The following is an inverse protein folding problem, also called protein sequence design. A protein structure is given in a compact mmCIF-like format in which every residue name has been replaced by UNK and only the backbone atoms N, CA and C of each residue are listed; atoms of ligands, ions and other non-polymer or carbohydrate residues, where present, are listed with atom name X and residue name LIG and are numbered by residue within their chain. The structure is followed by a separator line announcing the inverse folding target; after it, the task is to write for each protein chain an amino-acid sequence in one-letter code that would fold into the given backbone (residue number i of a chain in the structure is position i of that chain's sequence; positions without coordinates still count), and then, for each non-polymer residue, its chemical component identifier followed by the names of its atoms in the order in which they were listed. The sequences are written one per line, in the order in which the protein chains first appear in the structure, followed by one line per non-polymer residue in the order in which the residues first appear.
data_IF_137951184089
#
_entry.id   IF_137951184089
#
_cell.length_a   1.000
_cell.length_b   1.000
_cell.length_c   1.000
_cell.angle_alpha   90.00
_cell.angle_beta   90.00
_cell.angle_gamma   90.00
#
_symmetry.space_group_name_H-M   'P 1'
#
loop_
_entity.id
_entity.type
_entity.pdbx_description
1 polymer ?
#
# COMPACT_ATOMS: atom_id res chain seq x y z
N UNK A 1 2.82 -11.92 -19.10
CA UNK A 1 4.20 -12.05 -18.85
C UNK A 1 3.82 -12.71 -17.04
N UNK A 2 4.86 -13.42 -16.95
CA UNK A 2 5.15 -13.54 -15.51
C UNK A 2 6.11 -13.24 -14.52
N UNK A 3 5.30 -12.74 -13.31
CA UNK A 3 6.06 -12.13 -12.29
C UNK A 3 6.07 -12.82 -11.48
N UNK A 4 6.95 -13.21 -10.34
CA UNK A 4 7.13 -13.73 -8.89
C UNK A 4 6.32 -13.20 -8.08
N UNK A 5 5.25 -13.73 -7.18
CA UNK A 5 4.41 -13.23 -6.58
C UNK A 5 5.11 -13.24 -4.90
N UNK A 6 4.79 -12.16 -4.23
CA UNK A 6 5.65 -12.11 -2.99
C UNK A 6 4.33 -11.24 -1.67
N UNK A 7 4.43 -12.27 -0.82
CA UNK A 7 3.34 -11.79 0.20
C UNK A 7 4.02 -11.40 1.66
N UNK A 8 3.58 -10.05 2.00
CA UNK A 8 3.76 -9.47 3.08
C UNK A 8 2.28 -9.31 4.14
N UNK A 9 2.60 -9.54 5.53
CA UNK A 9 1.42 -9.24 6.22
C UNK A 9 1.66 -8.40 7.44
N UNK A 10 1.00 -7.71 8.47
CA UNK A 10 0.85 -7.07 9.51
C UNK A 10 -0.42 -7.32 10.01
N UNK A 11 -0.60 -7.61 11.38
CA UNK A 11 -1.43 -7.52 12.25
C UNK A 11 -1.38 -5.64 12.78
N UNK A 12 -2.67 -5.36 12.63
CA UNK A 12 -2.96 -3.81 13.11
C UNK A 12 -4.00 -4.03 14.35
N UNK A 13 -3.34 -3.19 15.81
CA UNK A 13 -3.94 -3.05 16.60
C UNK A 13 -5.36 -1.83 16.34
N UNK A 14 -5.90 -1.93 15.73
CA UNK A 14 -7.19 -1.31 15.36
C UNK A 14 -8.11 -2.08 14.22
N UNK A 15 -9.43 -1.48 14.71
CA UNK A 15 -10.71 -2.52 13.72
C UNK A 15 -10.98 -2.83 12.57
N UNK A 16 -11.38 -3.30 11.82
CA UNK A 16 -11.16 -2.97 10.32
C UNK A 16 -11.55 -2.18 9.44
N UNK A 17 -12.40 -1.46 9.93
CA UNK A 17 -13.32 -0.02 9.54
C UNK A 17 -12.02 1.06 9.80
N UNK A 18 -11.50 0.89 10.60
CA UNK A 18 -10.63 2.50 10.75
C UNK A 18 -9.23 1.31 9.48
N UNK A 19 -9.02 0.50 9.84
CA UNK A 19 -7.82 0.23 8.97
C UNK A 19 -8.29 0.09 7.39
N UNK A 20 -9.19 0.25 7.45
CA UNK A 20 -9.79 0.20 6.10
C UNK A 20 -9.62 1.65 5.54
N UNK A 21 -10.28 2.43 6.50
CA UNK A 21 -10.41 4.14 5.80
C UNK A 21 -8.92 4.98 6.24
N UNK A 22 -7.97 4.08 6.76
CA UNK A 22 -6.31 4.86 6.71
C UNK A 22 -5.72 4.38 5.71
N UNK A 23 -5.75 3.09 5.19
CA UNK A 23 -5.49 2.77 3.99
C UNK A 23 -5.72 2.99 2.87
N UNK A 24 -7.07 3.33 2.54
CA UNK A 24 -7.56 3.77 1.00
C UNK A 24 -7.57 5.56 1.30
N UNK A 25 -7.78 6.50 2.26
CA UNK A 25 -8.13 7.42 2.19
C UNK A 25 -6.81 8.33 2.16
N UNK A 26 -7.04 9.20 0.60
CA UNK A 26 -5.88 10.58 0.60
C UNK A 26 -5.42 10.77 1.35
N UNK A 27 -6.30 11.48 2.95
CA UNK A 27 -5.83 12.44 3.75
C UNK A 27 -4.78 11.86 4.64
N UNK A 28 -5.08 10.27 4.73
CA UNK A 28 -4.30 9.27 5.67
C UNK A 28 -3.19 8.83 5.24
N UNK A 29 -3.15 8.73 3.79
CA UNK A 29 -2.41 7.55 2.57
C UNK A 29 -0.91 8.77 2.75
N UNK A 30 -0.65 9.96 2.65
CA UNK A 30 -0.02 11.03 2.68
C UNK A 30 1.23 11.39 4.07
N UNK A 31 0.42 10.76 5.34
CA UNK A 31 1.20 10.16 6.82
C UNK A 31 2.37 9.55 6.56
N UNK A 32 1.59 8.09 5.95
CA UNK A 32 2.39 6.97 6.38
C UNK A 32 2.78 5.95 4.90
N UNK A 33 2.68 6.17 3.36
CA UNK A 33 3.21 5.64 2.53
C UNK A 33 4.42 6.38 1.75
N UNK A 34 5.78 5.62 3.12
CA UNK A 34 7.25 5.78 2.32
C UNK A 34 7.63 4.93 3.47
N UNK A 35 8.95 4.41 2.88
CA UNK A 35 9.85 3.15 3.61
C UNK A 35 10.20 3.40 4.74
N UNK A 36 10.80 4.97 4.85
CA UNK A 36 11.86 5.62 5.97
C UNK A 36 11.61 6.61 6.20
N UNK A 37 12.73 7.76 6.89
CA UNK A 37 12.01 9.30 7.22
C UNK A 37 12.83 9.58 6.31
N UNK A 38 13.52 9.48 5.74
CA UNK A 38 13.82 10.39 4.69
C UNK A 38 13.19 10.31 3.16
N UNK A 39 12.34 10.15 3.46
CA UNK A 39 11.02 9.71 2.22
C UNK A 39 9.74 10.70 2.75
N UNK A 40 8.83 10.59 1.82
CA UNK A 40 8.09 11.36 2.13
C UNK A 40 6.79 11.26 1.02
N UNK A 41 5.11 10.88 1.29
CA UNK A 41 4.12 11.46 0.37
C UNK A 41 3.60 12.78 0.14
N UNK A 42 3.71 13.46 -1.02
CA UNK A 42 3.50 14.81 -0.63
C UNK A 42 2.10 15.19 -1.13
N UNK A 43 1.89 14.23 -2.15
CA UNK A 43 0.45 14.22 -2.31
C UNK A 43 -0.41 12.85 -2.60
N UNK A 44 -1.57 12.49 -2.83
CA UNK A 44 -2.29 10.98 -2.91
C UNK A 44 -3.69 11.68 -3.73
N UNK A 45 -4.03 10.44 -4.45
CA UNK A 45 -5.09 10.69 -4.94
C UNK A 45 -6.03 8.82 -4.98
N UNK A 46 -7.10 8.79 -4.86
CA UNK A 46 -8.13 7.57 -4.72
C UNK A 46 -8.91 7.98 -4.94
N UNK A 47 -9.52 6.97 -6.20
CA UNK A 47 -10.78 6.66 -6.92
C UNK A 47 -11.32 5.45 -6.50
N UNK A 48 -11.68 4.80 -5.36
CA UNK A 48 -12.07 4.00 -5.10
C UNK A 48 -13.16 3.19 -5.44
N UNK A 49 -13.10 2.72 -6.83
CA UNK A 49 -13.90 2.17 -7.77
C UNK A 49 -13.42 1.38 -8.77
N UNK A 50 -14.40 0.55 -9.93
CA UNK A 50 -13.49 -0.65 -10.54
C UNK A 50 -13.14 0.51 -11.93
N UNK A 51 -11.75 1.13 -12.35
CA UNK A 51 -11.23 1.44 -13.31
C UNK A 51 -10.76 2.13 -12.90
N UNK A 52 -11.17 2.57 -11.40
CA UNK A 52 -10.68 4.06 -10.65
C UNK A 52 -8.71 4.19 -10.85
N UNK A 53 -8.64 5.15 -10.35
CA UNK A 53 -7.06 5.78 -10.40
C UNK A 53 -6.77 5.86 -9.10
N UNK A 54 -5.53 4.86 -8.55
CA UNK A 54 -5.00 5.08 -7.14
C UNK A 54 -3.40 5.96 -7.65
N UNK A 55 -3.23 6.96 -6.74
CA UNK A 55 -2.44 8.18 -7.15
C UNK A 55 -1.75 8.30 -5.65
N UNK A 56 -0.34 7.92 -5.65
CA UNK A 56 0.79 8.43 -4.73
C UNK A 56 2.33 8.84 -5.24
N UNK A 57 2.18 10.54 -5.01
CA UNK A 57 4.16 10.76 -4.86
C UNK A 57 4.60 10.45 -3.90
N UNK A 58 6.05 9.74 -4.33
CA UNK A 58 7.08 9.53 -3.33
C UNK A 58 8.29 10.00 -3.80
N UNK A 59 8.82 11.00 -3.00
CA UNK A 59 9.48 11.83 -2.38
C UNK A 59 10.65 11.63 -2.05
N UNK A 60 12.33 11.88 -1.84
CA UNK A 60 13.24 11.99 -0.94
C UNK A 60 12.72 13.47 -0.59
N UNK A 61 13.42 12.92 0.96
CA UNK A 61 12.94 14.76 1.37
C UNK A 61 13.65 15.97 1.18
N UNK A 62 15.46 15.09 0.55
CA UNK A 62 16.38 16.19 0.09
C UNK A 62 16.30 16.62 -1.33
N UNK A 63 15.07 16.08 -2.04
CA UNK A 63 14.70 16.40 -3.54
C UNK A 63 15.77 15.27 -4.57
N UNK A 64 16.32 14.50 -4.19
CA UNK A 64 17.45 13.74 -4.85
C UNK A 64 16.79 12.83 -5.77
N UNK A 65 15.21 12.51 -5.72
CA UNK A 65 14.71 11.51 -6.56
C UNK A 65 12.98 11.62 -6.15
N UNK A 66 12.47 11.02 -6.74
CA UNK A 66 11.29 11.43 -6.87
C UNK A 66 10.33 10.31 -7.60
N UNK A 67 9.15 9.51 -7.43
CA UNK A 67 8.49 9.10 -8.92
C UNK A 67 6.87 9.13 -8.51
N UNK A 68 6.08 8.93 -9.44
CA UNK A 68 4.30 8.76 -9.16
C UNK A 68 4.15 7.30 -9.01
N UNK A 69 3.66 6.71 -8.13
CA UNK A 69 2.90 5.50 -7.69
C UNK A 69 1.47 5.51 -8.49
N UNK A 70 1.32 4.98 -9.62
CA UNK A 70 0.16 4.89 -10.23
C UNK A 70 -0.55 3.26 -10.24
N UNK A 71 -1.85 3.25 -9.73
CA UNK A 71 -2.55 1.88 -10.24
C UNK A 71 -4.00 2.01 -10.66
N UNK A 72 -4.87 1.29 -11.37
CA UNK A 72 -6.05 1.37 -11.78
C UNK A 72 -6.79 -0.01 -11.28
N UNK A 73 -7.70 0.27 -9.87
CA UNK A 73 -8.25 -0.88 -9.67
C UNK A 73 -9.11 -2.26 -10.42
N UNK A 74 -8.64 -2.95 -10.39
CA UNK A 74 -9.57 -4.38 -11.28
C UNK A 74 -10.99 -4.98 -10.12
N UNK A 75 -10.38 -4.92 -8.59
CA UNK A 75 -11.57 -5.45 -7.72
C UNK A 75 -11.51 -4.43 -6.62
N UNK A 76 -12.71 -4.02 -6.10
CA UNK A 76 -13.06 -3.36 -4.80
C UNK A 76 -14.17 -4.04 -4.29
N UNK A 77 -13.58 -4.38 -2.77
CA UNK A 77 -14.71 -5.07 -1.95
C UNK A 77 -14.62 -4.25 -0.47
N UNK A 78 -15.40 -3.01 -0.47
CA UNK A 78 -15.08 -2.07 0.33
C UNK A 78 -15.19 -2.73 1.71
N UNK A 79 -14.34 -2.11 2.45
CA UNK A 79 -14.06 -2.65 3.36
C UNK A 79 -13.55 -4.08 4.02
N UNK A 80 -13.10 -4.63 3.04
CA UNK A 80 -13.09 -5.94 3.04
C UNK A 80 -11.17 -6.10 2.07
N UNK A 81 -11.30 -5.95 0.96
CA UNK A 81 -10.47 -6.21 0.09
C UNK A 81 -10.56 -5.20 -1.49
N UNK A 82 -9.13 -5.26 -1.92
CA UNK A 82 -9.20 -4.74 -3.35
C UNK A 82 -8.08 -5.12 -4.18
N UNK A 83 -7.80 -5.10 -5.23
CA UNK A 83 -6.84 -5.15 -6.32
C UNK A 83 -6.63 -4.39 -7.24
N UNK A 84 -4.90 -3.58 -7.60
CA UNK A 84 -5.16 -3.13 -8.58
C UNK A 84 -3.81 -3.67 -9.41
N UNK A 85 -3.54 -3.02 -10.69
CA UNK A 85 -2.54 -3.62 -11.76
C UNK A 85 -1.76 -2.18 -11.89
N UNK A 86 -0.45 -1.99 -11.77
CA UNK A 86 0.58 -0.90 -11.80
C UNK A 86 0.64 -0.69 -13.91
N UNK A 87 0.72 -0.03 -13.61
CA UNK A 87 1.63 0.76 -15.32
C UNK A 87 1.91 -0.26 -16.18
N UNK A 88 2.76 -1.14 -15.70
CA UNK A 88 3.38 -1.88 -16.49
C UNK A 88 2.82 -3.56 -16.30
N UNK A 89 1.93 -3.72 -15.83
CA UNK A 89 1.15 -4.85 -15.77
C UNK A 89 1.18 -5.36 -14.39
N UNK A 90 2.03 -5.26 -13.44
CA UNK A 90 2.17 -5.88 -12.00
C UNK A 90 0.70 -5.71 -11.50
N UNK A 91 0.17 -6.73 -10.75
CA UNK A 91 -0.92 -6.44 -9.54
C UNK A 91 -0.52 -6.58 -8.28
N UNK A 92 -1.41 -6.16 -7.79
CA UNK A 92 -1.12 -6.03 -6.36
C UNK A 92 -2.95 -6.10 -5.91
N UNK A 93 -2.82 -7.39 -5.05
CA UNK A 93 -3.91 -7.58 -3.74
C UNK A 93 -4.16 -7.58 -2.45
N UNK A 94 -4.63 -6.98 -1.95
CA UNK A 94 -4.75 -6.28 -0.51
C UNK A 94 -6.28 -6.97 0.07
N UNK A 95 -5.75 -7.55 1.28
CA UNK A 95 -7.43 -7.72 2.01
C UNK A 95 -7.20 -7.60 3.51
N UNK A 96 -7.77 -7.15 4.00
CA UNK A 96 -8.34 -7.73 5.79
C UNK A 96 -8.74 -8.53 6.18
N UNK A 97 -8.26 -8.96 6.99
CA UNK A 97 -8.63 -9.90 8.06
C UNK A 97 -9.23 -9.48 9.23
N UNK A 98 -10.69 -9.49 9.39
CA UNK A 98 -11.29 -9.58 10.37
C UNK A 98 -10.76 -10.11 12.04
N UNK A 99 -9.92 -9.48 12.91
CA UNK A 99 -9.87 -10.33 14.06
C UNK A 99 -10.58 -10.07 15.55
N UNK A 100 -11.58 -8.94 15.10
CA UNK A 100 -12.32 -8.76 16.00
C UNK A 100 -11.75 -7.31 16.27
N UNK A 101 -11.56 -7.01 17.63
CA UNK A 101 -10.59 -5.62 17.71
C UNK A 101 -9.74 -5.23 16.99
N UNK A 102 -8.90 -6.49 16.52
CA UNK A 102 -7.50 -6.32 15.52
C UNK A 102 -7.66 -6.56 14.25
N UNK A 103 -6.90 -6.37 13.21
CA UNK A 103 -7.04 -6.34 11.72
C UNK A 103 -5.41 -6.75 11.25
N UNK A 104 -5.89 -8.25 10.38
CA UNK A 104 -4.62 -8.65 10.29
C UNK A 104 -5.07 -8.38 8.33
N UNK A 105 -3.91 -7.47 7.75
CA UNK A 105 -3.38 -7.12 6.35
C UNK A 105 -2.40 -7.99 6.01
N UNK A 106 -3.11 -8.61 4.42
CA UNK A 106 -1.93 -9.30 3.71
C UNK A 106 -2.07 -8.62 2.67
N UNK A 107 -1.10 -8.57 1.92
CA UNK A 107 -1.12 -7.67 0.45
C UNK A 107 -0.06 -9.00 0.04
N UNK A 108 -0.35 -9.31 -1.22
CA UNK A 108 0.38 -10.25 -2.46
C UNK A 108 0.32 -9.40 -3.41
N UNK A 109 2.11 -9.12 -3.90
CA UNK A 109 2.45 -8.30 -5.15
C UNK A 109 3.04 -9.11 -5.84
N UNK A 110 3.17 -8.40 -7.63
CA UNK A 110 3.78 -8.80 -8.17
C UNK A 110 5.18 -7.82 -8.06
N UNK A 111 6.61 -9.13 -7.94
CA UNK A 111 7.46 -8.48 -7.93
C UNK A 111 8.12 -8.19 -9.33
N UNK A 112 9.01 -6.52 -9.55
CA UNK A 112 9.26 -6.28 -11.05
C UNK A 112 10.79 -7.38 -10.76
N UNK A 113 11.64 -7.24 -12.19
CA UNK A 113 12.53 -7.73 -12.46
C UNK A 113 13.89 -7.42 -12.38
N UNK A 114 13.94 -6.13 -11.95
CA UNK A 114 15.74 -4.92 -11.52
C UNK A 114 15.83 -5.31 -10.48
N UNK A 115 15.19 -5.46 -9.06
CA UNK A 115 15.98 -5.68 -8.03
C UNK A 115 15.71 -7.06 -7.28
N UNK A 116 16.22 -7.07 -6.61
CA UNK A 116 16.41 -8.80 -6.08
C UNK A 116 14.71 -8.90 -4.92
N UNK A 117 13.99 -10.22 -5.21
CA UNK A 117 12.62 -10.09 -4.70
C UNK A 117 13.35 -9.71 -3.12
N UNK A 118 14.24 -9.95 -2.11
CA UNK A 118 14.31 -9.66 -0.99
C UNK A 118 14.46 -8.28 -0.44
N UNK A 119 14.96 -7.31 -1.53
CA UNK A 119 14.79 -6.14 -1.71
C UNK A 119 13.57 -5.21 -1.70
N UNK A 120 12.79 -5.86 -2.02
CA UNK A 120 11.57 -5.57 -3.07
C UNK A 120 10.28 -5.93 -1.80
N UNK A 121 10.74 -7.12 -1.37
CA UNK A 121 10.20 -7.68 0.09
C UNK A 121 10.23 -6.60 1.38
N UNK A 122 11.46 -6.17 1.74
CA UNK A 122 11.88 -5.46 2.36
C UNK A 122 10.81 -3.83 2.77
N UNK A 123 11.08 -3.50 1.30
CA UNK A 123 10.51 -2.15 0.84
C UNK A 123 9.36 -1.87 1.20
N UNK A 124 8.33 -2.77 0.52
CA UNK A 124 6.93 -3.10 0.64
C UNK A 124 6.87 -2.91 2.26
N UNK A 125 7.44 -4.09 3.04
CA UNK A 125 7.06 -4.42 4.56
C UNK A 125 7.39 -3.55 5.18
N UNK A 126 8.68 -2.35 4.61
CA UNK A 126 8.76 -1.30 5.75
C UNK A 126 7.56 -0.48 5.63
N UNK A 127 7.27 -0.10 4.30
CA UNK A 127 5.87 1.01 4.40
C UNK A 127 4.87 0.77 4.87
N UNK A 128 4.63 -1.16 5.17
CA UNK A 128 2.99 -1.66 5.58
C UNK A 128 3.71 -1.20 7.40
N UNK A 129 4.91 -1.48 7.70
CA UNK A 129 5.11 -1.02 9.02
C UNK A 129 4.78 -0.30 9.48
N UNK A 130 5.35 0.89 8.68
CA UNK A 130 4.74 2.14 8.86
C UNK A 130 3.36 2.52 8.53
N UNK A 131 2.68 2.17 8.07
CA UNK A 131 1.31 2.20 8.04
C UNK A 131 0.82 1.68 9.58
N UNK A 132 1.04 0.43 10.03
CA UNK A 132 0.94 -0.14 11.41
C UNK A 132 0.45 0.89 12.08
N UNK A 133 2.33 1.63 12.16
CA UNK A 133 3.08 2.49 13.42
C UNK A 133 1.42 3.37 13.21
N UNK A 134 1.50 4.33 11.69
CA UNK A 134 0.56 5.54 11.60
C UNK A 134 -0.82 5.14 12.25
N UNK A 135 -1.21 4.28 12.19
CA UNK A 135 -2.96 4.03 12.47
C UNK A 135 -3.26 3.28 13.78
N UNK A 136 -2.04 2.65 14.07
CA UNK A 136 -1.88 2.44 15.97
C UNK A 136 -1.88 4.00 17.01
N UNK A 137 -1.75 5.05 16.29
CA UNK A 137 -1.11 6.18 17.27
C UNK A 137 -1.87 6.94 16.65
N UNK A 138 -2.67 7.06 15.77
CA UNK A 138 -3.94 8.08 15.11
C UNK A 138 -5.24 7.66 15.28
#
# INVERSE_FOLDING_TARGET
MNFEKVTIEAIIMAEPSKVWDYYTNPKHIVGWNFADASWHCPAAENDLSFGGRYFARMEAKDGSFGFDFEARYTKVNIGESFSYSLLDGRNVDFRIEDLGTNSKIVIEFDAEKENSIELQKQGWQAILNNFKSYTEHN
#
